data_IF_371278144232
#
_entry.id   IF_371278144232
#
_cell.length_a   1.000
_cell.length_b   1.000
_cell.length_c   1.000
_cell.angle_alpha   90.00
_cell.angle_beta   90.00
_cell.angle_gamma   90.00
#
_symmetry.space_group_name_H-M   'P 1'
#
loop_
_entity.id
_entity.type
_entity.pdbx_description
1 polymer ?
#
# COMPACT_ATOMS: atom_id res chain seq x y z
N UNK A 1 -17.05 -8.98 -24.48
CA UNK A 1 -17.87 -8.53 -23.62
C UNK A 1 -17.81 -9.02 -22.00
N UNK A 2 -18.11 -8.97 -20.85
CA UNK A 2 -18.54 -9.31 -19.94
C UNK A 2 -19.55 -9.90 -19.98
N UNK A 3 -20.26 -11.08 -19.51
CA UNK A 3 -21.80 -11.38 -19.05
C UNK A 3 -22.16 -11.12 -18.17
N UNK A 4 -23.40 -10.68 -18.63
CA UNK A 4 -24.38 -9.71 -17.65
C UNK A 4 -23.91 -10.16 -15.85
N UNK A 5 -23.75 -11.32 -15.32
CA UNK A 5 -23.48 -11.45 -14.21
C UNK A 5 -22.11 -10.85 -13.96
N UNK A 6 -20.96 -10.92 -14.63
CA UNK A 6 -19.64 -10.36 -14.21
C UNK A 6 -20.02 -8.93 -14.64
N UNK A 7 -20.32 -8.08 -15.09
CA UNK A 7 -21.38 -6.77 -14.60
C UNK A 7 -21.69 -6.81 -13.33
N UNK A 8 -22.67 -7.29 -13.10
CA UNK A 8 -23.15 -7.49 -11.74
C UNK A 8 -22.41 -7.44 -10.45
N UNK A 9 -21.27 -8.67 -11.03
CA UNK A 9 -20.48 -8.30 -9.51
C UNK A 9 -19.29 -7.62 -9.38
N UNK A 10 -19.08 -6.94 -10.64
CA UNK A 10 -18.20 -5.83 -11.18
C UNK A 10 -18.53 -4.36 -10.49
N UNK A 11 -19.90 -4.25 -9.86
CA UNK A 11 -20.40 -3.41 -9.14
C UNK A 11 -20.58 -3.88 -7.38
N UNK A 12 -20.19 -4.87 -7.22
CA UNK A 12 -20.30 -5.27 -5.49
C UNK A 12 -19.13 -4.84 -5.09
N UNK A 13 -19.02 -4.74 -3.73
CA UNK A 13 -17.96 -4.86 -2.74
C UNK A 13 -17.39 -6.00 -2.74
N UNK A 14 -16.02 -6.16 -2.74
CA UNK A 14 -15.07 -7.56 -2.75
C UNK A 14 -15.68 -8.54 -2.54
N UNK A 15 -15.94 -8.38 -0.90
CA UNK A 15 -15.99 -9.21 -0.02
C UNK A 15 -17.65 -9.85 -0.33
N UNK A 16 -18.92 -9.02 -0.96
CA UNK A 16 -20.15 -9.25 -1.56
C UNK A 16 -19.91 -9.88 -2.73
N UNK A 17 -19.00 -9.50 -3.35
CA UNK A 17 -19.15 -10.39 -4.91
C UNK A 17 -18.02 -11.54 -4.54
N UNK A 18 -17.37 -11.66 -3.33
CA UNK A 18 -16.79 -13.33 -3.12
C UNK A 18 -18.06 -14.11 -2.49
N UNK A 19 -18.76 -13.17 -1.61
CA UNK A 19 -20.16 -14.42 -1.45
C UNK A 19 -21.00 -14.75 -2.29
N UNK A 20 -20.99 -13.97 -3.25
CA UNK A 20 -22.25 -15.06 -4.55
C UNK A 20 -21.59 -15.83 -4.97
N UNK A 21 -20.34 -16.12 -4.88
CA UNK A 21 -19.61 -17.87 -5.05
C UNK A 21 -20.62 -18.71 -4.64
N UNK A 22 -21.24 -18.55 -3.44
CA UNK A 22 -22.06 -20.07 -2.94
C UNK A 22 -23.26 -20.03 -3.63
N UNK A 23 -23.55 -19.19 -4.33
CA UNK A 23 -24.96 -19.28 -4.90
C UNK A 23 -24.93 -20.48 -6.10
N UNK A 24 -23.83 -20.80 -7.13
CA UNK A 24 -23.59 -21.30 -7.93
C UNK A 24 -22.34 -21.74 -8.57
N UNK A 25 -21.86 -23.15 -9.28
CA UNK A 25 -20.74 -22.83 -9.60
C UNK A 25 -20.03 -21.93 -10.89
N UNK A 26 -21.91 -21.43 -11.38
CA UNK A 26 -21.35 -20.27 -13.01
C UNK A 26 -21.06 -19.21 -11.93
N UNK A 27 -21.33 -18.85 -10.57
CA UNK A 27 -20.81 -17.46 -9.68
C UNK A 27 -19.65 -17.54 -8.94
N UNK A 28 -18.76 -18.86 -9.09
CA UNK A 28 -17.67 -19.38 -8.21
C UNK A 28 -16.97 -18.67 -8.08
N UNK A 29 -16.00 -18.22 -9.21
CA UNK A 29 -15.24 -17.55 -9.95
C UNK A 29 -15.50 -15.89 -9.99
N UNK A 30 -16.40 -15.16 -10.22
CA UNK A 30 -16.97 -14.40 -11.11
C UNK A 30 -15.88 -12.91 -10.34
N UNK A 31 -15.95 -13.02 -9.21
CA UNK A 31 -15.49 -11.80 -8.51
C UNK A 31 -13.70 -11.83 -8.68
N UNK A 32 -12.97 -13.01 -9.12
CA UNK A 32 -11.68 -13.16 -9.78
C UNK A 32 -11.49 -12.16 -10.86
N UNK A 33 -12.18 -11.71 -11.10
CA UNK A 33 -11.92 -10.63 -12.96
C UNK A 33 -12.13 -9.34 -12.12
N UNK A 34 -12.53 -8.79 -11.42
CA UNK A 34 -12.84 -7.65 -10.48
C UNK A 34 -11.89 -6.82 -10.88
N UNK A 35 -11.87 -5.32 -11.04
CA UNK A 35 -10.74 -4.27 -11.23
C UNK A 35 -11.00 -3.90 -9.68
N UNK A 36 -11.73 -3.86 -8.89
CA UNK A 36 -11.57 -2.97 -7.94
C UNK A 36 -11.30 -4.07 -6.20
N UNK A 37 -10.41 -4.35 -5.94
CA UNK A 37 -9.88 -5.20 -4.26
C UNK A 37 -9.77 -4.21 -3.29
N UNK A 38 -10.85 -3.51 -2.70
CA UNK A 38 -10.67 -2.95 -1.31
C UNK A 38 -10.79 -4.45 -0.19
N UNK A 39 -9.41 -4.74 -0.10
CA UNK A 39 -9.22 -5.60 0.98
C UNK A 39 -9.04 -5.05 2.07
N UNK A 40 -10.66 -4.20 2.38
CA UNK A 40 -10.26 -3.36 3.57
C UNK A 40 -10.77 -4.78 5.25
N UNK A 41 -9.68 -4.84 5.93
CA UNK A 41 -10.62 -5.65 7.62
C UNK A 41 -11.67 -4.75 8.07
N UNK A 42 -12.79 -3.33 7.44
CA UNK A 42 -13.72 -3.44 8.53
C UNK A 42 -13.00 -2.18 9.58
N UNK A 43 -11.79 -1.79 9.13
CA UNK A 43 -10.70 -0.48 10.06
C UNK A 43 -11.17 0.57 9.67
N UNK A 44 -12.05 1.19 8.33
CA UNK A 44 -12.89 2.31 8.40
C UNK A 44 -13.80 3.03 9.12
N UNK A 45 -14.37 1.75 9.65
CA UNK A 45 -15.45 2.53 10.73
C UNK A 45 -15.05 3.01 12.27
N UNK A 46 -13.84 2.96 11.97
CA UNK A 46 -13.09 3.15 13.89
C UNK A 46 -13.28 2.19 14.63
N UNK A 47 -14.86 1.89 14.58
CA UNK A 47 -15.42 1.06 15.93
C UNK A 47 -14.60 0.08 16.04
N UNK A 48 -14.55 -0.91 14.43
CA UNK A 48 -13.50 -1.87 14.86
C UNK A 48 -12.09 -2.02 14.85
N UNK A 49 -11.70 -0.65 14.51
CA UNK A 49 -10.47 -0.48 14.98
C UNK A 49 -10.45 -0.33 16.44
N UNK A 50 -11.31 0.05 17.12
CA UNK A 50 -11.50 0.59 18.90
C UNK A 50 -11.27 -1.10 19.53
N UNK A 51 -12.23 -1.95 18.65
CA UNK A 51 -12.79 -3.46 19.45
C UNK A 51 -11.15 -4.16 19.18
N UNK A 52 -10.53 -4.27 17.94
CA UNK A 52 -9.40 -4.53 17.71
C UNK A 52 -7.75 -4.34 18.48
N UNK A 53 -8.34 -2.91 19.13
CA UNK A 53 -6.87 -2.71 20.15
C UNK A 53 -7.19 -2.93 21.11
N UNK A 54 -8.61 -3.56 21.77
CA UNK A 54 -8.43 -3.75 23.04
C UNK A 54 -8.67 -5.50 23.12
N UNK A 55 -8.75 -5.75 22.01
CA UNK A 55 -9.25 -7.80 22.01
C UNK A 55 -7.70 -7.91 22.82
N UNK A 56 -7.84 -9.37 23.23
CA UNK A 56 -6.92 -10.29 23.60
C UNK A 56 -5.95 -10.65 23.07
N UNK A 57 -4.69 -10.95 23.32
CA UNK A 57 -3.27 -11.22 22.39
C UNK A 57 -3.37 -12.15 21.18
N UNK A 58 -4.55 -12.90 21.95
CA UNK A 58 -4.47 -14.72 20.78
C UNK A 58 -5.41 -14.52 19.95
N UNK A 59 -6.70 -13.53 20.48
CA UNK A 59 -7.55 -13.30 19.52
C UNK A 59 -7.42 -12.16 18.18
N UNK A 60 -6.30 -11.29 18.54
CA UNK A 60 -5.19 -10.70 17.66
C UNK A 60 -4.88 -10.88 16.75
N UNK A 61 -3.74 -12.33 17.42
CA UNK A 61 -2.94 -13.09 16.32
C UNK A 61 -3.96 -13.83 15.41
N UNK A 62 -5.14 -14.18 16.28
CA UNK A 62 -6.26 -15.04 15.37
C UNK A 62 -6.46 -14.31 14.03
N UNK A 63 -7.06 -13.13 14.74
CA UNK A 63 -7.87 -12.21 13.11
C UNK A 63 -6.86 -11.69 12.25
N UNK A 64 -5.55 -11.32 12.64
CA UNK A 64 -4.31 -11.00 11.57
C UNK A 64 -3.78 -12.45 11.05
N UNK A 65 -3.84 -13.72 11.20
CA UNK A 65 -4.12 -14.94 10.71
C UNK A 65 -4.81 -15.04 9.46
N UNK A 66 -5.95 -14.71 9.95
CA UNK A 66 -6.93 -15.15 9.19
C UNK A 66 -7.51 -13.79 8.00
N UNK A 67 -6.72 -12.56 8.29
CA UNK A 67 -7.01 -11.34 7.43
C UNK A 67 -5.95 -11.84 6.17
N UNK A 68 -5.02 -11.89 7.30
CA UNK A 68 -3.64 -12.35 5.88
C UNK A 68 -4.36 -13.56 4.97
N UNK A 69 -4.32 -14.53 5.21
CA UNK A 69 -4.77 -15.80 4.63
C UNK A 69 -5.99 -15.47 3.74
N UNK A 70 -6.81 -14.59 3.74
CA UNK A 70 -7.86 -13.93 3.03
C UNK A 70 -7.30 -13.57 1.94
N UNK A 71 -6.41 -12.66 2.27
CA UNK A 71 -6.08 -11.45 1.29
C UNK A 71 -5.21 -12.47 0.36
N UNK A 72 -3.96 -13.41 0.72
CA UNK A 72 -3.50 -14.08 0.00
C UNK A 72 -4.09 -15.18 -0.45
N UNK A 73 -5.33 -15.72 -0.62
CA UNK A 73 -6.27 -16.25 -1.35
C UNK A 73 -6.97 -15.43 -2.21
N UNK A 74 -6.74 -13.93 -1.93
CA UNK A 74 -7.67 -13.34 -2.80
C UNK A 74 -6.62 -13.06 -4.24
N UNK A 75 -4.68 -12.91 -3.44
CA UNK A 75 -4.50 -12.38 -5.04
C UNK A 75 -3.32 -13.85 -5.33
N UNK A 76 -4.16 -14.92 -4.89
CA UNK A 76 -3.89 -16.23 -5.63
C UNK A 76 -4.66 -16.72 -7.12
N UNK A 77 -6.31 -16.38 -6.51
CA UNK A 77 -7.20 -16.68 -7.23
C UNK A 77 -7.69 -15.20 -8.53
N UNK A 78 -6.87 -14.63 -8.33
CA UNK A 78 -7.69 -13.47 -9.15
C UNK A 78 -7.08 -13.60 -10.83
N UNK A 79 -8.02 -13.63 -11.81
CA UNK A 79 -7.33 -14.03 -12.75
C UNK A 79 -7.69 -12.40 -13.83
N UNK A 80 -8.27 -11.61 -13.23
CA UNK A 80 -8.16 -10.49 -13.87
C UNK A 80 -7.03 -9.85 -14.68
N UNK A 81 -7.06 -9.22 -15.66
CA UNK A 81 -5.66 -8.70 -16.52
C UNK A 81 -5.05 -7.55 -15.92
N UNK A 82 -5.89 -6.87 -15.41
CA UNK A 82 -5.69 -5.42 -14.80
C UNK A 82 -6.60 -5.27 -13.55
N UNK A 83 -6.53 -4.73 -12.34
CA UNK A 83 -6.80 -4.27 -11.47
C UNK A 83 -6.62 -2.32 -11.62
N UNK A 84 -7.95 -1.55 -11.45
CA UNK A 84 -8.29 -0.17 -11.26
C UNK A 84 -7.49 0.27 -10.05
N UNK A 85 -8.19 -0.55 -8.80
CA UNK A 85 -7.75 -0.12 -7.36
C UNK A 85 -7.44 -1.05 -6.42
N UNK A 86 -6.45 -1.25 -6.09
CA UNK A 86 -5.98 -2.15 -5.35
C UNK A 86 -5.93 -1.72 -3.40
N UNK A 87 -6.52 -1.92 -2.43
CA UNK A 87 -6.24 -1.28 -1.24
C UNK A 87 -6.48 -2.51 -0.05
N UNK A 88 -5.02 -2.07 0.63
CA UNK A 88 -4.81 -3.10 1.83
C UNK A 88 -4.55 -2.59 2.76
N UNK A 89 -5.78 -2.53 3.32
CA UNK A 89 -6.24 -1.86 4.99
C UNK A 89 -6.41 -2.41 6.50
N UNK A 90 -5.06 -2.98 7.43
CA UNK A 90 -5.59 -3.96 8.21
C UNK A 90 -3.88 -3.38 9.70
N UNK A 91 -4.51 -3.98 10.95
CA UNK A 91 -3.16 -4.10 11.58
C UNK A 91 -1.99 -4.80 11.48
N UNK A 92 -1.06 -4.35 10.52
CA UNK A 92 0.25 -4.77 9.84
C UNK A 92 1.27 -5.48 11.80
N UNK A 93 1.57 -6.61 11.75
CA UNK A 93 2.29 -7.17 11.76
C UNK A 93 3.76 -7.64 10.81
N UNK A 94 4.55 -7.29 11.70
CA UNK A 94 6.38 -7.55 10.44
C UNK A 94 6.41 -8.49 10.60
N UNK A 95 5.53 -9.48 11.31
CA UNK A 95 6.11 -11.33 10.82
C UNK A 95 5.30 -11.64 9.56
N UNK A 96 4.32 -10.51 8.98
CA UNK A 96 3.98 -10.95 7.26
C UNK A 96 4.35 -10.09 6.19
N UNK A 97 5.36 -9.48 6.51
CA UNK A 97 6.28 -8.24 6.01
C UNK A 97 6.79 -9.26 4.21
N UNK A 98 6.90 -9.99 4.28
CA UNK A 98 7.27 -11.18 3.06
C UNK A 98 5.92 -11.34 2.46
N UNK A 99 4.96 -11.59 2.86
CA UNK A 99 3.61 -11.60 2.22
C UNK A 99 3.02 -10.32 1.71
N UNK A 100 3.45 -9.34 2.54
CA UNK A 100 2.91 -7.79 2.04
C UNK A 100 3.86 -7.71 0.89
N UNK A 101 5.23 -7.82 0.74
CA UNK A 101 5.87 -7.65 -0.41
C UNK A 101 5.25 -8.40 -1.97
N UNK A 102 4.78 -9.59 -1.60
CA UNK A 102 4.18 -10.39 -2.64
C UNK A 102 2.90 -9.70 -3.15
N UNK A 103 2.20 -8.98 -2.06
CA UNK A 103 0.38 -8.24 -2.33
C UNK A 103 1.53 -7.18 -3.39
N UNK A 104 2.10 -6.27 -3.10
CA UNK A 104 2.71 -5.25 -3.48
C UNK A 104 3.19 -5.60 -5.40
N UNK A 105 4.29 -6.81 -5.04
CA UNK A 105 4.80 -6.96 -6.33
C UNK A 105 3.54 -8.19 -7.39
N UNK A 106 2.52 -8.06 -6.63
CA UNK A 106 1.06 -8.68 -7.58
C UNK A 106 0.42 -7.58 -7.87
N UNK A 107 -0.16 -6.44 -7.20
CA UNK A 107 -0.48 -5.10 -7.99
C UNK A 107 0.56 -4.45 -8.92
N UNK A 108 1.81 -4.44 -8.86
CA UNK A 108 2.66 -3.95 -9.68
C UNK A 108 2.36 -4.55 -11.11
N UNK A 109 2.17 -6.18 -11.10
CA UNK A 109 2.02 -7.41 -12.49
C UNK A 109 0.67 -6.55 -12.48
N UNK A 110 -0.17 -6.25 -12.22
CA UNK A 110 -1.83 -6.12 -12.17
C UNK A 110 -2.13 -4.81 -12.55
N UNK A 111 -0.76 -3.75 -12.76
CA UNK A 111 -1.17 -2.34 -13.61
C UNK A 111 -2.20 -1.70 -12.69
N UNK A 112 -1.57 -1.86 -11.43
CA UNK A 112 -3.21 -0.79 -10.42
C UNK A 112 -2.51 0.48 -10.98
N UNK A 113 -3.77 1.28 -10.84
CA UNK A 113 -3.96 2.61 -11.29
C UNK A 113 -3.93 3.23 -9.57
N UNK A 114 -4.71 3.10 -8.72
CA UNK A 114 -4.69 3.22 -7.26
C UNK A 114 -4.22 2.55 -6.54
N UNK A 115 -3.25 2.85 -5.48
CA UNK A 115 -2.50 1.87 -4.79
C UNK A 115 -2.89 2.61 -3.16
N UNK A 116 -3.52 1.77 -2.68
CA UNK A 116 -3.58 2.03 -1.12
C UNK A 116 -3.18 1.49 -0.17
N UNK A 117 -2.18 1.42 0.82
CA UNK A 117 -1.67 0.70 1.64
C UNK A 117 -1.70 1.61 3.18
N UNK A 118 -2.59 0.81 3.75
CA UNK A 118 -3.06 1.75 5.26
C UNK A 118 -3.10 0.40 6.29
N UNK A 119 -1.39 0.68 6.82
CA UNK A 119 -1.04 -0.28 8.03
C UNK A 119 -1.15 0.54 9.39
N UNK A 120 -2.24 -0.02 9.75
CA UNK A 120 -2.25 0.15 11.51
C UNK A 120 -1.35 -0.64 12.11
N UNK A 121 -0.63 0.57 13.59
CA UNK A 121 0.24 -0.26 14.53
C UNK A 121 -0.26 -0.10 16.02
N UNK A 122 0.11 -1.43 16.38
CA UNK A 122 -0.10 -1.56 17.92
C UNK A 122 0.30 -0.09 18.62
N UNK A 123 -0.22 0.54 19.45
CA UNK A 123 0.69 1.78 19.69
C UNK A 123 1.52 1.64 21.41
N UNK A 124 2.60 0.58 20.85
CA UNK A 124 3.37 0.54 21.87
C UNK A 124 4.32 1.72 22.09
N UNK A 125 4.95 1.91 23.21
CA UNK A 125 5.75 3.47 23.43
C UNK A 125 6.72 3.20 22.75
N UNK A 126 7.08 2.80 21.84
CA UNK A 126 7.87 2.62 20.85
C UNK A 126 7.82 2.85 19.24
N UNK A 127 6.50 3.71 18.41
CA UNK A 127 6.37 4.06 17.56
C UNK A 127 7.44 3.66 16.42
N UNK A 128 8.17 4.75 17.38
CA UNK A 128 9.86 4.41 15.97
C UNK A 128 10.20 3.42 15.50
N UNK A 129 10.02 2.02 15.71
CA UNK A 129 10.88 0.88 15.26
C UNK A 129 9.82 -0.10 14.79
N UNK A 130 8.49 0.39 14.72
CA UNK A 130 7.61 -1.22 14.03
C UNK A 130 6.79 -1.24 12.65
N UNK A 131 7.74 0.27 11.68
CA UNK A 131 6.98 0.25 10.69
C UNK A 131 7.21 -0.57 9.96
N UNK A 132 6.25 -1.10 8.51
CA UNK A 132 7.06 -2.04 7.46
C UNK A 132 7.14 -1.35 6.68
N UNK A 133 8.36 -1.83 6.58
CA UNK A 133 9.74 -1.21 5.55
C UNK A 133 9.00 -1.25 4.27
N UNK A 134 8.76 -0.10 3.31
CA UNK A 134 8.56 -0.68 1.84
C UNK A 134 9.55 -1.18 0.99
N UNK A 135 9.33 -2.64 0.19
CA UNK A 135 10.44 -3.34 -0.32
C UNK A 135 11.13 -2.46 -1.63
N UNK A 136 12.31 -2.16 -1.12
CA UNK A 136 13.40 -1.57 -2.00
C UNK A 136 13.82 -2.17 -3.67
N UNK A 137 14.01 -3.55 -3.00
CA UNK A 137 14.27 -4.72 -4.09
C UNK A 137 13.15 -4.63 -5.18
N UNK A 138 11.92 -4.41 -4.98
CA UNK A 138 10.84 -4.86 -5.60
C UNK A 138 11.28 -3.32 -7.43
N UNK A 139 11.84 -2.66 -6.48
CA UNK A 139 12.06 -1.03 -7.57
C UNK A 139 13.74 -1.49 -7.83
N UNK A 140 14.32 -2.12 -7.77
CA UNK A 140 15.59 -2.55 -8.19
C UNK A 140 16.59 -1.71 -7.24
N UNK A 141 16.39 -0.83 -6.04
CA UNK A 141 17.04 -0.38 -5.57
C UNK A 141 18.04 -0.87 -4.51
N UNK A 142 18.66 -2.30 -5.02
CA UNK A 142 19.48 -3.15 -4.23
C UNK A 142 20.75 -2.25 -3.42
N UNK A 143 21.06 -1.14 -4.44
CA UNK A 143 22.51 -0.68 -4.50
C UNK A 143 22.76 0.39 -3.49
N UNK A 144 21.40 1.03 -3.58
CA UNK A 144 21.67 2.26 -2.34
C UNK A 144 22.43 2.07 -1.50
N UNK A 145 23.74 2.45 -0.91
CA UNK A 145 23.86 1.80 0.57
C UNK A 145 23.59 3.03 1.30
N UNK A 146 22.80 2.77 2.54
CA UNK A 146 22.07 3.49 3.08
C UNK A 146 23.24 4.41 4.16
N UNK A 147 24.57 3.93 3.85
CA UNK A 147 25.79 4.48 4.74
C UNK A 147 26.55 5.44 3.33
N UNK A 148 26.14 5.73 2.18
CA UNK A 148 26.50 6.61 1.78
C UNK A 148 25.72 8.13 1.23
N UNK A 149 25.07 7.99 1.90
CA UNK A 149 23.40 9.41 2.30
C UNK A 149 23.85 10.39 3.02
N UNK A 150 25.07 9.76 4.34
CA UNK A 150 25.04 10.82 5.30
C UNK A 150 26.18 11.63 4.79
N UNK A 151 26.91 11.44 3.74
CA UNK A 151 27.82 12.61 3.29
C UNK A 151 28.06 13.23 2.02
N UNK A 152 26.77 13.14 1.04
CA UNK A 152 26.40 13.86 0.29
C UNK A 152 25.53 15.45 0.85
N UNK A 153 26.38 16.32 1.50
CA UNK A 153 25.86 17.43 0.86
C UNK A 153 26.73 18.36 -0.45
N UNK A 154 27.14 17.65 -1.43
CA UNK A 154 27.28 18.38 -2.39
C UNK A 154 27.13 17.12 -3.38
N UNK A 155 26.42 17.83 -4.15
CA UNK A 155 26.57 16.48 -6.20
C UNK A 155 25.73 15.75 -6.16
N UNK A 156 24.67 15.21 -5.74
CA UNK A 156 23.87 14.25 -6.39
C UNK A 156 24.08 13.77 -7.48
N UNK A 157 24.80 13.03 -8.13
CA UNK A 157 24.54 12.09 -9.51
C UNK A 157 22.77 11.97 -9.98
N UNK A 158 23.07 12.90 -11.19
CA UNK A 158 21.76 12.85 -11.67
C UNK A 158 20.67 11.94 -11.81
N UNK A 159 19.70 11.43 -11.05
CA UNK A 159 18.86 10.45 -11.24
C UNK A 159 18.12 10.40 -12.67
N UNK A 160 18.84 10.44 -13.72
CA UNK A 160 18.66 10.66 -14.85
C UNK A 160 18.35 8.90 -15.97
N UNK A 161 18.80 8.32 -14.58
CA UNK A 161 19.04 6.57 -15.45
C UNK A 161 18.95 5.70 -13.85
N UNK A 162 17.69 5.90 -13.46
CA UNK A 162 16.86 4.94 -12.91
C UNK A 162 16.47 4.15 -14.17
N UNK A 163 17.25 3.09 -14.73
CA UNK A 163 17.44 2.28 -15.41
C UNK A 163 16.99 1.20 -15.57
N UNK A 164 16.01 1.10 -14.96
CA UNK A 164 14.73 0.15 -14.31
C UNK A 164 13.18 0.00 -14.98
N UNK A 165 12.92 -0.29 -15.43
CA UNK A 165 11.46 -0.63 -16.08
C UNK A 165 10.99 -1.16 -15.28
N UNK A 166 10.92 -1.24 -14.33
CA UNK A 166 10.64 -2.42 -12.39
C UNK A 166 10.22 -1.14 -11.77
N UNK A 167 8.84 -1.59 -11.55
CA UNK A 167 7.78 -0.53 -10.95
C UNK A 167 6.73 -0.33 -11.39
N UNK A 168 5.89 0.33 -10.71
CA UNK A 168 4.57 0.56 -10.88
C UNK A 168 4.57 1.51 -12.12
N UNK A 169 3.78 1.49 -13.66
CA UNK A 169 4.21 2.22 -14.40
C UNK A 169 2.64 3.29 -14.65
N UNK A 170 1.67 2.58 -14.22
CA UNK A 170 0.50 3.12 -14.65
C UNK A 170 -0.65 3.86 -13.29
N UNK A 171 -0.04 3.59 -12.24
CA UNK A 171 -0.52 4.66 -10.99
C UNK A 171 -0.70 5.62 -11.21
N UNK A 172 -1.73 5.94 -11.18
CA UNK A 172 -2.55 7.57 -10.92
C UNK A 172 -2.37 8.11 -9.50
N UNK A 173 -2.69 7.19 -8.64
CA UNK A 173 -3.05 7.46 -6.70
C UNK A 173 -2.00 6.29 -6.36
N UNK A 174 -1.35 7.38 -5.56
CA UNK A 174 -0.41 6.45 -4.69
C UNK A 174 -0.99 6.69 -3.01
N UNK A 175 -1.50 6.32 -1.89
CA UNK A 175 -1.32 6.57 -0.55
C UNK A 175 -0.95 5.54 0.34
N UNK A 176 0.29 6.03 1.02
CA UNK A 176 0.61 5.51 1.81
C UNK A 176 0.32 5.76 3.24
N UNK A 177 -0.04 4.96 4.14
CA UNK A 177 -0.60 5.52 5.81
C UNK A 177 0.55 4.12 6.71
N UNK A 178 1.20 5.26 7.75
CA UNK A 178 1.79 4.14 8.77
C UNK A 178 3.04 3.02 7.66
N UNK A 179 3.22 3.28 6.29
CA UNK A 179 4.41 2.75 5.63
C UNK A 179 5.46 3.50 5.66
N UNK A 180 6.79 2.87 6.09
CA UNK A 180 8.06 3.41 5.95
C UNK A 180 8.89 3.51 4.72
N UNK A 181 8.63 4.73 3.91
CA UNK A 181 9.38 4.73 2.45
C UNK A 181 10.02 5.65 2.78
N UNK A 182 11.76 5.57 1.93
CA UNK A 182 12.53 6.86 1.45
C UNK A 182 12.31 7.82 0.93
N UNK A 183 13.04 8.71 0.17
CA UNK A 183 12.67 9.76 -0.70
C UNK A 183 13.16 9.24 -2.06
N UNK A 184 13.87 8.18 -2.11
CA UNK A 184 14.28 7.33 -3.29
C UNK A 184 13.51 6.45 -3.94
N UNK A 185 12.37 6.01 -2.83
CA UNK A 185 11.73 5.06 -3.36
C UNK A 185 10.37 6.22 -3.68
N UNK A 186 10.25 7.09 -3.36
CA UNK A 186 9.16 8.00 -3.89
C UNK A 186 9.40 8.90 -5.46
N UNK A 187 10.62 9.08 -5.58
CA UNK A 187 11.03 9.40 -6.72
C UNK A 187 11.60 8.64 -7.66
N UNK A 188 11.59 7.41 -7.39
CA UNK A 188 11.31 6.15 -8.19
C UNK A 188 10.06 6.15 -8.76
N UNK A 189 8.88 6.15 -8.11
CA UNK A 189 7.78 6.03 -8.58
C UNK A 189 7.08 7.49 -9.58
N UNK A 190 7.93 8.51 -9.23
CA UNK A 190 7.51 9.77 -9.88
C UNK A 190 8.55 9.16 -10.80
N UNK A 191 9.62 9.08 -11.17
CA UNK A 191 10.11 8.82 -12.72
C UNK A 191 9.62 8.22 -13.46
N UNK A 192 9.03 6.58 -12.93
CA UNK A 192 7.93 5.85 -13.54
C UNK A 192 6.79 5.84 -13.92
N UNK A 193 6.14 6.65 -13.31
CA UNK A 193 4.42 7.08 -13.37
C UNK A 193 4.33 8.61 -13.52
N UNK A 194 4.54 8.60 -15.35
CA UNK A 194 4.01 10.09 -15.64
C UNK A 194 2.75 11.00 -15.11
N UNK A 195 2.03 9.42 -15.44
CA UNK A 195 0.50 9.51 -14.71
C UNK A 195 0.11 10.04 -13.17
N UNK A 196 0.83 10.12 -12.40
CA UNK A 196 0.19 10.22 -11.31
C UNK A 196 0.53 11.91 -10.92
N UNK A 197 -1.04 11.52 -10.37
CA UNK A 197 -2.08 12.50 -10.18
C UNK A 197 -2.21 12.70 -8.85
N UNK A 198 -1.54 11.80 -7.58
CA UNK A 198 -1.71 11.55 -6.02
C UNK A 198 -0.85 11.15 -5.36
N UNK A 199 -0.07 11.72 -4.81
CA UNK A 199 0.91 10.98 -3.75
C UNK A 199 0.55 11.36 -2.23
N UNK A 200 0.23 11.02 -1.13
CA UNK A 200 -0.11 10.79 -0.41
C UNK A 200 1.12 9.97 0.79
N UNK A 201 1.62 10.47 1.39
CA UNK A 201 2.11 9.69 2.51
C UNK A 201 1.78 10.27 3.92
N UNK A 202 1.73 9.44 4.97
CA UNK A 202 1.16 9.57 6.24
C UNK A 202 2.03 8.82 7.53
N UNK A 203 2.24 9.27 8.50
CA UNK A 203 3.36 8.56 9.70
C UNK A 203 4.51 7.82 9.20
N UNK A 204 5.38 7.99 8.19
CA UNK A 204 6.46 7.57 8.10
C UNK A 204 8.03 8.01 8.76
N UNK A 205 8.89 7.02 8.42
CA UNK A 205 10.14 7.97 9.57
C UNK A 205 11.30 7.72 8.51
N UNK A 206 11.59 7.42 7.55
CA UNK A 206 13.03 7.63 6.83
C UNK A 206 12.87 8.41 5.81
N UNK A 207 11.46 9.13 5.89
CA UNK A 207 11.26 10.21 4.61
C UNK A 207 11.91 11.76 4.85
N UNK A 208 13.32 11.58 4.58
CA UNK A 208 14.04 13.11 4.84
C UNK A 208 13.71 13.94 3.20
N UNK A 209 13.27 15.18 3.25
CA UNK A 209 13.46 15.97 2.12
C UNK A 209 13.04 15.17 0.86
N UNK A 210 11.89 15.66 0.70
CA UNK A 210 11.47 15.20 -0.84
C UNK A 210 11.67 16.29 -1.80
N UNK A 211 12.62 16.15 -2.62
CA UNK A 211 13.05 16.76 -4.30
C UNK A 211 11.81 16.16 -5.54
N UNK A 212 10.46 16.77 -4.95
CA UNK A 212 9.81 16.39 -6.21
C UNK A 212 10.13 17.23 -7.52
N UNK A 213 10.59 16.40 -8.44
CA UNK A 213 10.93 16.93 -9.97
C UNK A 213 10.04 16.40 -10.61
N UNK A 214 8.58 16.82 -10.79
CA UNK A 214 7.28 16.70 -11.51
C UNK A 214 6.58 17.06 -12.18
N UNK A 215 6.89 16.68 -13.82
CA UNK A 215 6.30 17.74 -15.10
C UNK A 215 5.03 17.52 -15.01
N UNK A 216 4.11 17.29 -14.12
CA UNK A 216 2.74 17.11 -14.09
C UNK A 216 2.54 17.83 -12.84
N UNK A 217 1.04 18.93 -13.40
CA UNK A 217 0.81 20.02 -12.13
C UNK A 217 -0.44 18.73 -11.77
N UNK A 218 -0.25 18.52 -10.73
CA UNK A 218 -1.82 18.22 -9.57
C UNK A 218 -1.27 17.63 -8.23
N UNK A 219 -1.35 18.50 -7.47
CA UNK A 219 -1.78 18.43 -6.04
C UNK A 219 -0.47 17.50 -5.36
N UNK A 220 0.50 17.83 -4.39
CA UNK A 220 1.03 17.11 -3.55
C UNK A 220 0.38 17.56 -2.19
N UNK A 221 0.24 16.19 -1.64
CA UNK A 221 -0.02 16.70 -0.44
C UNK A 221 0.66 15.64 0.78
N UNK A 222 1.77 16.27 0.85
CA UNK A 222 2.57 15.45 2.14
C UNK A 222 2.56 16.17 3.71
N UNK A 223 2.04 15.55 4.18
CA UNK A 223 1.83 15.36 5.72
C UNK A 223 2.89 15.13 6.65
N UNK A 224 4.19 15.67 6.80
CA UNK A 224 4.59 15.22 8.30
C UNK A 224 4.03 15.89 9.29
N UNK A 225 3.68 14.93 9.98
CA UNK A 225 3.60 15.09 11.02
C UNK A 225 4.64 15.09 12.62
N UNK A 226 5.23 16.75 12.05
CA UNK A 226 5.78 17.04 13.16
C UNK A 226 5.40 16.73 14.48
N UNK A 227 5.76 16.33 15.43
CA UNK A 227 5.16 16.30 17.30
C UNK A 227 4.89 18.24 17.30
N UNK A 228 3.41 18.07 17.11
CA UNK A 228 3.23 19.59 17.82
C UNK A 228 3.78 19.05 19.36
N UNK A 229 4.51 19.93 19.96
CA UNK A 229 4.98 20.18 21.61
C UNK A 229 3.73 21.55 21.38
N UNK A 230 3.14 20.92 22.58
CA UNK A 230 2.24 22.14 22.73
C UNK A 230 2.74 23.33 23.64
N UNK A 231 1.96 24.56 23.79
CA UNK A 231 3.16 25.98 24.34
C UNK A 231 3.40 25.02 25.83
N UNK A 232 4.75 25.27 26.01
CA UNK A 232 5.08 25.62 27.35
C UNK A 232 4.21 26.50 27.91
N UNK A 233 3.63 25.69 29.05
CA UNK A 233 3.34 27.32 29.97
C UNK A 233 4.46 27.72 31.12
N UNK A 234 4.59 28.75 31.11
CA UNK A 234 5.39 29.82 31.75
C UNK A 234 5.10 29.13 33.06
#
# INVERSE_FOLDING_TARGET
MPGLLSSIVSLLPLKEAAATSILSRRWQYLWSSTMNLDLDAKFELGEYLFRFMVMEPELKDQEQHRYVSWVDNVVEQHRGPTIEHFRACFYVDFRFSSLLDKWIQFAMNKRVQVLELVFYLEFSNRISDDLYPFPHKLLGLENVSTSKLKDMHSDIPSLHSCGYNIGFKFLRVLRFRYVDVTGEVLECHLANCPVLERLTVHFTKNLVGLRVVCWSVGCFEIFRYTVMLGPQKH
#
